data_IF_841584117941
#
_entry.id   IF_841584117941
#
_cell.length_a   1.000
_cell.length_b   1.000
_cell.length_c   1.000
_cell.angle_alpha   90.00
_cell.angle_beta   90.00
_cell.angle_gamma   90.00
#
_symmetry.space_group_name_H-M   'P 1'
#
loop_
_entity.id
_entity.type
_entity.pdbx_description
1 polymer ?
#
# COMPACT_ATOMS: atom_id res chain seq x y z
N UNK A 1 3.09 9.00 7.50
CA UNK A 1 3.90 9.04 8.99
C UNK A 1 3.06 8.25 9.56
N UNK A 2 3.53 6.97 10.53
CA UNK A 2 2.34 7.00 11.69
C UNK A 2 1.50 6.08 11.26
N UNK A 3 1.30 5.80 10.09
CA UNK A 3 -0.28 5.11 9.54
C UNK A 3 0.14 3.77 9.43
N UNK A 4 -0.79 2.88 9.79
CA UNK A 4 -0.92 1.39 9.15
C UNK A 4 -0.70 0.87 7.64
N UNK A 5 0.67 0.30 7.56
CA UNK A 5 1.01 0.04 6.25
C UNK A 5 0.69 -0.99 5.70
N UNK A 6 -0.16 -1.66 4.58
CA UNK A 6 0.25 -3.29 3.96
C UNK A 6 1.25 -3.22 3.40
N UNK A 7 1.78 -4.31 3.54
CA UNK A 7 2.52 -4.80 2.82
C UNK A 7 3.15 -6.33 2.54
N UNK A 8 2.97 -6.41 0.77
CA UNK A 8 3.21 -7.62 0.18
C UNK A 8 4.57 -8.67 0.78
N UNK A 9 4.11 -9.79 1.73
CA UNK A 9 5.66 -10.32 2.05
C UNK A 9 6.45 -10.70 1.09
N UNK A 10 8.02 -9.64 1.12
CA UNK A 10 8.88 -10.45 0.29
C UNK A 10 8.77 -9.54 -0.71
N UNK A 11 7.73 -8.13 -0.82
CA UNK A 11 7.95 -7.22 -2.01
C UNK A 11 9.51 -6.80 -2.34
N UNK A 12 9.59 -5.82 -3.20
CA UNK A 12 10.42 -5.18 -3.80
C UNK A 12 10.10 -3.54 -2.83
N UNK A 13 9.10 -3.16 -2.11
CA UNK A 13 8.49 -1.79 -1.60
C UNK A 13 8.88 -1.94 -0.43
N UNK A 14 9.33 -3.03 0.35
CA UNK A 14 9.37 -2.97 1.72
C UNK A 14 10.38 -2.01 1.81
N UNK A 15 11.77 -2.02 1.66
CA UNK A 15 12.82 -1.05 1.60
C UNK A 15 12.16 0.72 1.52
N UNK A 16 11.96 1.02 0.23
CA UNK A 16 11.33 2.31 -0.01
C UNK A 16 10.42 2.86 1.00
N UNK A 17 9.53 1.57 1.55
CA UNK A 17 8.55 1.96 2.67
C UNK A 17 9.00 2.50 3.46
N UNK A 18 9.81 1.72 4.49
CA UNK A 18 10.73 2.03 5.60
C UNK A 18 11.03 2.81 5.30
N UNK A 19 11.35 3.44 4.40
CA UNK A 19 12.45 5.13 4.35
C UNK A 19 11.81 5.99 4.43
N UNK A 20 10.95 5.57 3.62
CA UNK A 20 9.65 7.30 3.52
C UNK A 20 8.96 7.25 4.68
N UNK A 21 8.31 5.88 5.20
CA UNK A 21 7.58 6.08 6.71
C UNK A 21 7.72 4.95 8.21
N UNK A 22 9.36 5.94 8.18
CA UNK A 22 9.71 5.10 9.06
C UNK A 22 9.48 5.17 10.67
N UNK A 23 7.72 5.40 10.91
CA UNK A 23 7.18 5.57 12.52
C UNK A 23 6.06 4.86 11.65
N UNK A 24 5.64 4.38 10.70
CA UNK A 24 4.54 3.48 10.73
C UNK A 24 4.65 2.01 10.70
N UNK A 25 3.47 1.43 11.41
CA UNK A 25 3.60 0.03 11.72
C UNK A 25 3.23 -0.74 10.42
N UNK A 26 4.39 -1.56 9.68
CA UNK A 26 3.97 -2.36 9.07
C UNK A 26 2.94 -3.51 9.55
N UNK A 27 1.72 -4.21 8.32
CA UNK A 27 0.93 -5.16 8.35
C UNK A 27 1.37 -6.42 7.05
N UNK A 28 1.56 -7.44 7.03
CA UNK A 28 2.18 -8.28 6.19
C UNK A 28 1.20 -9.23 5.86
N UNK A 29 0.65 -8.92 4.45
CA UNK A 29 0.00 -10.06 4.03
C UNK A 29 0.38 -11.02 2.65
N UNK A 30 -0.38 -11.99 2.12
CA UNK A 30 0.86 -12.74 0.75
C UNK A 30 -0.26 -12.32 0.04
N UNK A 31 -1.25 -11.74 -0.10
CA UNK A 31 -2.20 -11.64 -1.12
C UNK A 31 -2.68 -10.18 -1.34
N UNK A 32 -2.62 -9.21 -2.84
CA UNK A 32 -2.83 -8.10 -3.46
C UNK A 32 -4.64 -8.19 -2.92
N UNK A 33 -5.55 -9.24 -2.88
CA UNK A 33 -6.53 -9.29 -2.33
C UNK A 33 -7.14 -9.05 -0.41
N UNK A 34 -6.19 -10.08 -0.14
CA UNK A 34 -5.70 -9.52 1.10
C UNK A 34 -5.89 -8.40 1.87
N UNK A 35 -4.40 -7.49 0.87
CA UNK A 35 -4.41 -5.50 1.05
C UNK A 35 -5.73 -4.90 1.04
N UNK A 36 -6.10 -5.23 0.05
CA UNK A 36 -7.80 -4.88 -0.63
C UNK A 36 -8.60 -4.61 0.76
N UNK A 37 -8.98 -6.08 0.61
CA UNK A 37 -9.91 -6.25 2.04
C UNK A 37 -9.81 -5.83 3.45
N UNK A 38 -8.59 -5.62 4.23
CA UNK A 38 -7.62 -5.33 4.97
C UNK A 38 -7.63 -3.28 5.02
N UNK A 39 -7.78 -2.92 3.67
CA UNK A 39 -7.80 -1.44 3.46
C UNK A 39 -9.40 -1.07 3.40
N UNK A 40 -10.25 -1.61 2.97
CA UNK A 40 -11.26 -1.70 2.92
C UNK A 40 -12.41 -1.92 4.32
N UNK A 41 -11.87 -2.47 5.09
CA UNK A 41 -12.01 -3.19 6.81
C UNK A 41 -11.51 -2.01 7.52
N UNK A 42 -10.31 -0.99 7.39
CA UNK A 42 -9.60 0.14 7.86
C UNK A 42 -8.78 -0.93 8.71
N UNK A 43 -8.16 -1.94 8.31
CA UNK A 43 -7.32 -2.83 9.17
C UNK A 43 -6.26 -2.27 9.15
N UNK A 44 -5.99 -1.75 7.91
CA UNK A 44 -4.75 -0.80 7.12
C UNK A 44 -5.24 0.69 6.69
N UNK A 45 -3.97 1.63 6.92
CA UNK A 45 -4.55 2.85 5.92
C UNK A 45 -4.49 3.11 4.86
N UNK A 46 -3.30 2.56 4.31
CA UNK A 46 -2.70 2.22 2.91
C UNK A 46 -1.81 1.31 2.82
N UNK A 47 -1.47 0.90 1.41
CA UNK A 47 -0.56 -0.12 0.56
C UNK A 47 0.32 0.03 -0.04
N UNK A 48 0.99 -0.48 -0.53
CA UNK A 48 2.05 -0.25 -1.90
C UNK A 48 2.24 -1.13 -2.72
N UNK A 49 1.65 -0.48 -4.16
CA UNK A 49 1.52 -1.99 -5.47
C UNK A 49 1.64 -1.01 -6.81
N UNK A 50 1.98 -1.52 -7.50
CA UNK A 50 2.42 -0.95 -9.00
C UNK A 50 1.22 -0.99 -9.09
N UNK A 51 1.21 0.59 -10.49
CA UNK A 51 0.32 1.39 -10.93
C UNK A 51 -0.77 0.78 -11.79
N UNK A 52 -0.63 -0.67 -11.96
CA UNK A 52 -1.67 -1.41 -13.01
C UNK A 52 -2.67 -2.17 -12.00
N UNK A 53 -2.20 -2.48 -10.75
CA UNK A 53 -2.70 -2.93 -9.36
C UNK A 53 -3.21 -2.08 -8.95
N UNK A 54 -2.94 -1.36 -8.42
CA UNK A 54 -3.42 -0.08 -7.45
C UNK A 54 -4.90 0.76 -8.69
N UNK A 55 -4.60 0.63 -10.00
CA UNK A 55 -5.63 1.04 -10.46
C UNK A 55 -6.78 0.11 -10.89
N UNK A 56 -6.23 -1.46 -11.03
CA UNK A 56 -7.03 -2.43 -10.78
C UNK A 56 -7.92 -2.49 -10.13
N UNK A 57 -7.32 -2.44 -8.36
CA UNK A 57 -8.22 -2.31 -7.19
C UNK A 57 -9.05 -0.96 -6.63
N UNK A 58 -8.97 -0.35 -7.03
CA UNK A 58 -9.54 1.35 -7.07
C UNK A 58 -10.77 1.17 -8.35
N UNK A 59 -10.40 0.34 -9.39
CA UNK A 59 -11.78 -0.09 -9.75
C UNK A 59 -13.13 -0.69 -9.80
N UNK A 60 -11.84 -1.95 -8.95
CA UNK A 60 -12.98 -3.01 -8.04
C UNK A 60 -13.74 -2.39 -6.95
N UNK A 61 -12.97 -0.87 -6.14
CA UNK A 61 -13.73 -1.42 -4.90
C UNK A 61 -13.88 0.69 -4.96
N UNK A 62 -14.89 1.03 -4.87
CA UNK A 62 -15.42 2.69 -5.14
C UNK A 62 -15.09 3.30 -3.95
N UNK A 63 -14.69 2.18 -2.41
CA UNK A 63 -14.07 3.04 -1.34
C UNK A 63 -12.46 2.97 -1.11
N UNK A 64 -11.59 2.69 -2.41
CA UNK A 64 -10.26 2.46 -2.31
C UNK A 64 -10.00 3.65 -3.37
N UNK A 65 -9.24 5.04 -2.93
CA UNK A 65 -8.54 5.48 -4.25
C UNK A 65 -7.31 5.20 -4.21
N UNK A 66 -6.46 5.42 -5.48
CA UNK A 66 -4.70 5.14 -5.88
C UNK A 66 -4.72 6.86 -5.73
N UNK A 67 -3.19 6.95 -5.16
CA UNK A 67 -2.88 8.09 -5.56
C UNK A 67 -1.22 7.70 -5.96
N UNK A 68 -1.62 8.01 -7.11
CA UNK A 68 0.04 8.60 -7.66
C UNK A 68 1.00 10.04 -7.24
N UNK A 69 0.80 9.44 -6.20
CA UNK A 69 2.99 10.05 -5.79
C UNK A 69 3.71 8.87 -5.81
N UNK A 70 4.68 9.65 -6.82
CA UNK A 70 5.95 9.04 -6.65
C UNK A 70 6.41 9.25 -5.53
N UNK A 71 7.06 7.52 -5.09
CA UNK A 71 7.49 7.84 -3.45
C UNK A 71 9.11 8.36 -3.22
N UNK A 72 9.64 8.55 -4.80
CA UNK A 72 10.88 9.01 -4.86
C UNK A 72 10.58 9.95 -5.87
N UNK A 73 10.65 11.84 -5.65
CA UNK A 73 11.06 12.62 -6.33
C UNK A 73 12.21 11.97 -7.03
N UNK A 74 12.25 12.01 -8.68
CA UNK A 74 13.48 12.22 -9.51
C UNK A 74 13.83 13.38 -9.65
N UNK A 75 14.86 14.24 -9.04
CA UNK A 75 15.38 15.04 -9.58
C UNK A 75 16.51 15.10 -11.15
#
# INVERSE_FOLDING_TARGET
DGKKIGIKTGSSFEPVSFETFPNSTYFYFESEGDLAAALSNHKIDLFIADEPVAKLISAQHDDISYINKAVVEDD
#
